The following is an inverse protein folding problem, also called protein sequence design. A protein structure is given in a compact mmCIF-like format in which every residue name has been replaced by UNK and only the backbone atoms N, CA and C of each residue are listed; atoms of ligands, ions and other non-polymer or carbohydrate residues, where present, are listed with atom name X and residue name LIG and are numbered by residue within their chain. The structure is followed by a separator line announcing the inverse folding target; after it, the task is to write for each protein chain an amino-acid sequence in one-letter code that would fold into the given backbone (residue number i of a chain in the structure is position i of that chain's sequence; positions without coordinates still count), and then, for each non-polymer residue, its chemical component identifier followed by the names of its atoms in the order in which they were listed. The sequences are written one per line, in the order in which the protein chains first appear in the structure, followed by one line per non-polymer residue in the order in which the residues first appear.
data_IF_744459627468
#
_entry.id   IF_744459627468
#
_cell.length_a   1.000
_cell.length_b   1.000
_cell.length_c   1.000
_cell.angle_alpha   90.00
_cell.angle_beta   90.00
_cell.angle_gamma   90.00
#
_symmetry.space_group_name_H-M   'P 1'
#
loop_
_entity.id
_entity.type
_entity.pdbx_description
1 polymer ?
#
# COMPACT_ATOMS: atom_id res chain seq x y z
N UNK A 1 -14.07 15.05 3.37
CA UNK A 1 -13.85 15.25 5.15
C UNK A 1 -12.44 15.95 5.63
N UNK A 2 -12.53 16.85 6.34
CA UNK A 2 -12.07 18.02 6.88
C UNK A 2 -11.45 17.37 8.36
N UNK A 3 -12.58 17.48 9.53
CA UNK A 3 -12.22 17.11 10.65
C UNK A 3 -12.96 16.44 11.11
N UNK A 4 -13.07 15.94 12.44
CA UNK A 4 -13.84 15.42 13.14
C UNK A 4 -14.19 16.51 14.75
N UNK A 5 -15.26 16.77 14.54
CA UNK A 5 -15.62 17.85 15.62
C UNK A 5 -15.85 17.02 17.20
N UNK A 6 -15.99 18.16 18.43
CA UNK A 6 -15.38 17.02 19.55
C UNK A 6 -16.26 18.10 20.25
N UNK A 7 -16.84 17.97 21.66
CA UNK A 7 -17.08 19.03 22.74
C UNK A 7 -16.01 18.99 23.70
N UNK A 8 -17.02 19.78 24.56
CA UNK A 8 -15.91 20.37 25.76
C UNK A 8 -15.06 18.66 26.63
N UNK A 9 -15.40 18.10 26.33
CA UNK A 9 -15.49 16.70 26.85
C UNK A 9 -14.24 15.91 26.43
N UNK A 10 -14.45 16.47 25.35
CA UNK A 10 -13.07 15.45 24.08
C UNK A 10 -14.27 14.30 23.44
N UNK A 11 -15.55 14.49 23.41
CA UNK A 11 -16.47 13.24 22.65
C UNK A 11 -16.40 13.66 21.15
N UNK A 12 -16.86 13.02 20.21
CA UNK A 12 -16.79 13.53 18.76
C UNK A 12 -18.09 13.31 18.65
N UNK A 13 -19.11 14.94 18.28
CA UNK A 13 -19.71 15.23 17.95
C UNK A 13 -20.40 14.79 16.40
N UNK A 14 -19.28 14.73 15.50
CA UNK A 14 -20.11 14.57 14.00
C UNK A 14 -18.46 14.95 13.38
N UNK A 15 -18.69 15.55 12.27
CA UNK A 15 -17.72 15.95 11.22
C UNK A 15 -18.11 17.55 10.23
N UNK A 16 -16.79 17.62 10.22
CA UNK A 16 -17.00 18.88 8.90
C UNK A 16 -16.24 18.34 7.11
N UNK A 17 -16.90 18.91 6.80
CA UNK A 17 -16.80 18.37 5.04
C UNK A 17 -17.11 19.37 3.96
N UNK A 18 -16.27 19.23 2.93
CA UNK A 18 -16.10 20.36 2.27
C UNK A 18 -17.29 19.46 1.02
N UNK A 19 -18.29 19.90 1.00
CA UNK A 19 -18.95 19.50 -0.88
C UNK A 19 -18.36 20.10 -1.79
N UNK A 20 -18.08 19.34 -2.87
CA UNK A 20 -17.62 19.24 -4.23
C UNK A 20 -18.66 20.22 -4.78
N UNK A 21 -19.23 20.01 -5.14
CA UNK A 21 -20.17 20.65 -6.16
C UNK A 21 -20.25 22.34 -6.08
N UNK A 22 -20.07 22.59 -4.50
CA UNK A 22 -20.64 24.05 -4.32
C UNK A 22 -19.32 24.74 -3.54
N UNK A 23 -18.31 23.49 -3.61
CA UNK A 23 -17.41 24.33 -2.70
C UNK A 23 -17.22 25.09 -1.12
N UNK A 24 -19.04 24.11 -0.04
CA UNK A 24 -19.33 24.75 0.61
C UNK A 24 -18.73 23.72 2.09
N UNK A 25 -18.55 24.33 3.28
CA UNK A 25 -18.35 23.53 4.51
C UNK A 25 -19.77 23.62 4.82
N UNK A 26 -20.00 21.80 4.95
CA UNK A 26 -20.84 21.56 5.84
C UNK A 26 -20.63 20.77 7.38
N UNK A 27 -21.26 20.72 8.41
CA UNK A 27 -21.27 20.27 9.67
C UNK A 27 -22.37 18.86 9.32
N UNK A 28 -21.80 18.02 9.83
CA UNK A 28 -22.89 16.39 10.05
C UNK A 28 -22.80 16.07 11.22
N UNK A 29 -23.59 15.91 11.87
CA UNK A 29 -23.83 15.76 13.50
C UNK A 29 -23.79 14.33 13.36
N UNK A 30 -23.02 13.79 14.52
CA UNK A 30 -22.94 12.17 14.78
C UNK A 30 -22.69 11.80 15.92
N UNK A 31 -23.08 10.59 16.78
CA UNK A 31 -22.87 10.35 18.28
C UNK A 31 -21.24 9.24 18.03
N UNK A 32 -21.38 8.18 16.70
CA UNK A 32 -19.89 7.85 16.68
C UNK A 32 -19.73 8.16 15.31
N UNK A 33 -18.25 8.05 15.16
CA UNK A 33 -17.74 8.14 13.89
C UNK A 33 -16.38 7.53 13.41
N UNK A 34 -16.99 6.61 12.53
CA UNK A 34 -16.35 5.56 11.88
C UNK A 34 -15.53 6.06 10.58
N UNK A 35 -14.00 5.91 10.90
CA UNK A 35 -12.99 6.46 9.65
C UNK A 35 -12.15 5.08 9.12
N UNK A 36 -12.35 5.39 7.66
CA UNK A 36 -12.29 4.24 6.89
C UNK A 36 -11.46 4.57 5.65
N UNK A 37 -10.75 5.97 5.97
CA UNK A 37 -10.48 6.87 4.69
C UNK A 37 -8.83 6.71 3.88
N UNK A 38 -8.05 5.69 4.37
CA UNK A 38 -7.24 4.84 4.53
C UNK A 38 -6.06 5.55 5.51
N UNK A 39 -5.03 4.60 5.75
CA UNK A 39 -4.23 4.86 6.67
C UNK A 39 -3.50 6.17 6.80
N UNK A 40 -2.68 6.79 5.52
CA UNK A 40 -2.41 8.29 5.62
C UNK A 40 -4.14 9.24 5.93
N UNK A 41 -5.03 9.13 5.50
CA UNK A 41 -5.89 10.11 4.87
C UNK A 41 -6.74 10.08 6.34
N UNK A 42 -6.37 8.86 7.34
CA UNK A 42 -7.64 8.83 8.51
C UNK A 42 -6.60 9.71 9.16
N UNK A 43 -4.92 9.55 9.23
CA UNK A 43 -3.95 10.35 9.73
C UNK A 43 -4.34 11.74 9.64
N UNK A 44 -4.54 12.52 8.42
CA UNK A 44 -4.36 13.80 8.25
C UNK A 44 -5.40 14.19 8.64
N UNK A 45 -7.06 13.46 9.06
CA UNK A 45 -8.26 13.94 9.10
C UNK A 45 -7.78 13.92 10.89
N UNK A 46 -7.56 13.17 11.65
CA UNK A 46 -7.37 13.31 12.84
C UNK A 46 -6.19 14.47 13.11
N UNK A 47 -5.37 14.79 12.74
CA UNK A 47 -4.16 15.76 12.63
C UNK A 47 -4.53 17.11 12.56
N UNK A 48 -5.70 16.98 11.61
CA UNK A 48 -6.22 18.29 11.51
C UNK A 48 -7.77 18.59 12.38
N UNK A 49 -8.11 17.78 13.29
CA UNK A 49 -9.20 17.59 13.93
C UNK A 49 -8.90 18.27 15.96
N UNK A 50 -8.31 19.68 15.58
CA UNK A 50 -8.09 20.28 17.07
C UNK A 50 -8.99 21.20 17.45
N UNK A 51 -9.46 20.92 18.71
CA UNK A 51 -9.74 21.20 19.81
C UNK A 51 -9.14 21.73 21.20
N UNK A 52 -9.60 22.45 21.88
CA UNK A 52 -9.35 22.94 23.39
C UNK A 52 -8.93 21.52 24.04
N UNK A 53 -9.10 20.37 24.06
CA UNK A 53 -9.14 19.04 24.55
C UNK A 53 -7.84 18.56 23.85
N UNK A 54 -8.10 18.71 22.32
CA UNK A 54 -7.39 17.50 21.57
C UNK A 54 -6.08 18.98 21.18
N UNK A 55 -5.62 19.53 21.25
CA UNK A 55 -4.45 20.95 20.62
C UNK A 55 -3.38 19.87 19.70
N UNK A 56 -2.80 19.23 19.55
CA UNK A 56 -2.04 18.23 18.33
C UNK A 56 -2.80 17.47 17.80
N UNK A 57 -4.16 17.40 18.10
CA UNK A 57 -5.15 16.70 16.84
C UNK A 57 -6.33 15.51 17.60
N UNK A 58 -6.91 14.72 17.40
CA UNK A 58 -7.68 14.29 17.74
C UNK A 58 -6.79 12.40 17.66
N UNK A 59 -6.84 12.09 18.81
CA UNK A 59 -6.32 10.73 19.50
C UNK A 59 -4.77 10.95 19.25
N UNK A 60 -4.15 11.96 19.42
CA UNK A 60 -2.53 12.73 19.19
C UNK A 60 -2.06 12.73 20.65
N UNK A 61 -2.15 12.07 22.00
CA UNK A 61 -2.00 12.81 22.84
C UNK A 61 -0.80 12.03 23.01
N UNK A 62 -0.58 10.83 22.45
CA UNK A 62 0.63 10.29 22.38
C UNK A 62 2.15 10.62 21.18
N UNK A 63 1.64 11.39 20.52
CA UNK A 63 2.27 12.09 19.28
C UNK A 63 2.75 11.20 18.33
N UNK A 64 1.85 10.25 18.26
CA UNK A 64 2.18 9.22 17.65
C UNK A 64 1.19 8.93 16.45
N UNK A 65 -0.36 9.67 15.91
CA UNK A 65 -0.90 10.01 14.66
C UNK A 65 0.57 9.82 13.77
N UNK A 66 0.11 9.31 13.01
CA UNK A 66 1.21 9.66 11.40
C UNK A 66 2.34 9.05 11.73
N UNK A 67 2.92 8.30 12.89
CA UNK A 67 4.00 7.55 13.35
C UNK A 67 4.03 6.19 12.75
N UNK A 68 4.81 5.62 12.68
CA UNK A 68 5.44 4.20 12.21
C UNK A 68 4.46 3.88 11.34
N UNK A 69 4.31 4.73 10.41
CA UNK A 69 3.90 4.55 8.77
C UNK A 69 4.98 3.88 7.92
N UNK A 70 4.45 2.35 7.06
CA UNK A 70 5.19 1.45 6.83
C UNK A 70 4.47 0.91 5.27
N UNK A 71 5.33 0.40 4.73
CA UNK A 71 4.65 -0.11 3.20
C UNK A 71 5.18 -1.18 3.05
N UNK A 72 4.98 -2.08 1.84
CA UNK A 72 5.45 -3.09 1.95
C UNK A 72 6.33 -2.99 0.93
N UNK A 73 7.77 -3.50 0.99
CA UNK A 73 9.08 -3.65 -0.14
C UNK A 73 8.41 -4.38 -1.28
N UNK A 74 8.68 -3.89 -2.39
CA UNK A 74 8.23 -4.07 -3.66
C UNK A 74 10.16 -4.28 -5.09
N UNK A 75 10.11 -5.04 -5.09
CA UNK A 75 10.79 -5.17 -6.51
C UNK A 75 10.43 -6.12 -7.74
N UNK A 76 10.89 -5.74 -9.13
CA UNK A 76 10.16 -6.57 -10.58
C UNK A 76 11.51 -6.73 -11.08
N UNK A 77 10.99 -7.93 -11.94
CA UNK A 77 12.06 -7.97 -12.87
C UNK A 77 10.81 -8.98 -14.59
N UNK A 78 11.75 -8.72 -15.62
CA UNK A 78 10.57 -9.06 -16.43
C UNK A 78 11.35 -9.95 -17.27
N UNK A 79 10.77 -11.37 -17.88
CA UNK A 79 11.11 -11.91 -18.80
C UNK A 79 10.55 -12.34 -20.59
N UNK A 80 11.38 -12.10 -21.32
CA UNK A 80 10.40 -12.49 -22.72
C UNK A 80 10.75 -13.84 -22.95
N UNK A 81 9.84 -14.80 -23.55
CA UNK A 81 9.61 -16.21 -23.58
C UNK A 81 9.44 -16.75 -25.14
N UNK A 82 10.25 -16.81 -25.84
CA UNK A 82 10.29 -17.16 -27.58
C UNK A 82 9.15 -17.96 -27.70
N UNK A 83 9.04 -19.13 -26.82
CA UNK A 83 8.44 -20.05 -27.02
C UNK A 83 6.89 -19.63 -27.08
N UNK A 84 6.70 -18.74 -26.41
CA UNK A 84 5.24 -18.17 -25.97
C UNK A 84 4.99 -17.30 -27.30
N UNK A 85 5.78 -17.34 -28.48
CA UNK A 85 5.47 -16.29 -29.53
C UNK A 85 4.06 -16.79 -30.44
N UNK A 86 3.28 -16.20 -30.93
CA UNK A 86 2.02 -16.31 -31.68
C UNK A 86 1.46 -17.94 -31.62
N UNK A 87 1.16 -17.45 -30.05
CA UNK A 87 0.13 -18.36 -29.01
C UNK A 87 -1.31 -17.82 -29.66
N UNK A 88 -2.27 -19.04 -30.09
CA UNK A 88 -3.59 -18.38 -30.06
C UNK A 88 -3.99 -17.61 -28.70
N UNK A 89 -4.61 -16.07 -29.55
CA UNK A 89 -4.97 -15.45 -28.30
C UNK A 89 -6.22 -15.98 -27.85
N UNK A 90 -6.93 -15.81 -26.71
CA UNK A 90 -7.79 -16.74 -26.21
C UNK A 90 -8.04 -16.30 -24.76
N UNK A 91 -9.18 -15.46 -23.91
CA UNK A 91 -9.48 -15.11 -22.72
C UNK A 91 -10.65 -16.03 -21.79
N UNK A 92 -10.39 -17.26 -22.03
CA UNK A 92 -10.89 -18.38 -21.40
C UNK A 92 -10.28 -18.58 -19.79
N UNK A 93 -8.99 -18.24 -19.27
CA UNK A 93 -8.47 -18.68 -18.21
C UNK A 93 -9.78 -17.66 -16.59
N UNK A 94 -10.85 -16.86 -16.98
CA UNK A 94 -11.91 -16.49 -15.82
C UNK A 94 -11.17 -15.34 -15.32
N UNK A 95 -11.61 -14.91 -14.56
CA UNK A 95 -11.17 -13.88 -13.66
C UNK A 95 -10.25 -14.22 -12.34
N UNK A 96 -9.38 -14.07 -12.22
CA UNK A 96 -8.33 -14.16 -10.98
C UNK A 96 -7.05 -14.60 -10.89
N UNK A 97 -6.43 -14.87 -9.95
CA UNK A 97 -5.81 -15.75 -9.65
C UNK A 97 -4.45 -15.64 -10.11
N UNK A 98 -3.97 -14.23 -10.12
CA UNK A 98 -2.40 -13.99 -10.80
C UNK A 98 -1.24 -14.28 -9.85
N UNK A 99 -1.78 -14.36 -8.85
CA UNK A 99 -0.96 -14.34 -7.48
C UNK A 99 -0.41 -16.03 -7.44
N UNK A 100 0.66 -16.38 -7.37
CA UNK A 100 1.54 -17.43 -7.23
C UNK A 100 2.87 -17.30 -5.79
N UNK A 101 2.26 -17.88 -4.57
CA UNK A 101 2.78 -17.13 -3.30
C UNK A 101 4.43 -17.88 -2.66
N UNK A 102 5.18 -17.60 -2.76
CA UNK A 102 6.01 -18.82 -2.47
C UNK A 102 6.68 -17.97 -1.11
N UNK A 103 6.21 -18.99 0.07
CA UNK A 103 6.15 -18.22 1.26
C UNK A 103 7.31 -18.84 2.19
N UNK A 104 8.32 -19.91 2.03
CA UNK A 104 8.83 -20.28 2.47
C UNK A 104 10.10 -19.51 2.87
N UNK A 105 10.52 -18.77 2.33
CA UNK A 105 11.19 -17.89 2.51
C UNK A 105 11.21 -16.90 4.36
N UNK A 106 9.99 -17.31 4.53
CA UNK A 106 9.59 -16.32 5.83
C UNK A 106 10.21 -16.50 6.77
N UNK A 107 10.71 -18.37 7.16
CA UNK A 107 11.41 -18.23 8.48
C UNK A 107 12.86 -19.03 8.31
N UNK A 108 13.37 -18.68 6.97
CA UNK A 108 14.60 -18.83 6.97
C UNK A 108 15.32 -17.83 7.36
N UNK A 109 16.47 -18.73 8.57
CA UNK A 109 17.49 -18.09 9.07
C UNK A 109 18.71 -17.57 8.77
N UNK A 110 19.29 -18.15 7.31
CA UNK A 110 20.18 -17.70 7.24
C UNK A 110 20.10 -16.97 6.27
N UNK A 111 18.87 -15.74 5.61
CA UNK A 111 18.82 -14.59 5.19
C UNK A 111 19.77 -13.56 6.30
N UNK A 112 20.24 -12.71 5.59
CA UNK A 112 20.56 -11.41 5.88
C UNK A 112 19.56 -10.48 6.55
N UNK A 113 18.38 -10.40 6.43
CA UNK A 113 17.37 -9.80 7.37
C UNK A 113 16.12 -10.77 7.53
N UNK A 114 15.75 -9.98 8.74
CA UNK A 114 14.49 -10.66 9.46
C UNK A 114 13.00 -10.56 8.68
N UNK A 115 12.09 -11.48 8.40
CA UNK A 115 10.95 -11.28 8.00
C UNK A 115 10.83 -11.97 6.73
N UNK A 116 10.11 -11.65 5.70
CA UNK A 116 10.15 -12.65 4.59
C UNK A 116 9.36 -11.62 3.67
N UNK A 117 9.04 -12.50 2.24
CA UNK A 117 8.73 -11.35 1.43
C UNK A 117 7.96 -12.65 0.24
N UNK A 118 7.04 -12.87 -0.26
CA UNK A 118 6.80 -13.66 -1.38
C UNK A 118 6.62 -13.03 -2.67
N UNK A 119 6.44 -13.79 -3.62
CA UNK A 119 6.78 -13.90 -4.96
C UNK A 119 5.69 -13.62 -5.87
N UNK A 120 4.88 -12.87 -6.65
CA UNK A 120 3.86 -12.49 -7.52
C UNK A 120 4.26 -13.23 -8.75
N UNK A 121 3.57 -13.83 -9.18
CA UNK A 121 3.77 -14.31 -10.90
C UNK A 121 3.09 -13.64 -11.89
N UNK A 122 3.27 -12.59 -12.86
CA UNK A 122 2.49 -11.80 -13.52
C UNK A 122 2.63 -12.33 -14.88
N UNK A 123 1.55 -11.99 -15.79
CA UNK A 123 2.02 -12.41 -17.22
C UNK A 123 0.47 -12.58 -17.95
N UNK A 124 0.82 -13.23 -18.99
CA UNK A 124 -0.89 -13.66 -19.78
C UNK A 124 -1.29 -13.11 -20.84
N UNK A 125 -2.78 -13.05 -20.70
CA UNK A 125 -3.42 -12.41 -22.47
C UNK A 125 -4.18 -11.04 -21.60
N UNK A 126 -3.67 -10.31 -21.09
CA UNK A 126 -3.67 -8.86 -20.98
C UNK A 126 -4.05 -8.01 -22.36
N UNK A 127 -5.03 -6.26 -22.07
CA UNK A 127 -5.08 -6.29 -23.58
C UNK A 127 -3.59 -5.71 -24.11
N UNK A 128 -3.29 -5.76 -25.00
CA UNK A 128 -2.22 -5.37 -26.34
C UNK A 128 -2.29 -3.96 -26.09
N UNK A 129 -1.45 -3.24 -25.36
CA UNK A 129 -1.61 -1.43 -25.22
C UNK A 129 0.37 -2.05 -25.00
N UNK A 130 0.67 -0.94 -25.58
CA UNK A 130 2.04 0.00 -24.95
C UNK A 130 2.65 -0.03 -23.58
N UNK A 131 3.24 -1.04 -23.31
CA UNK A 131 3.34 -0.63 -21.38
C UNK A 131 3.01 -1.96 -20.60
N UNK A 132 2.83 -3.42 -21.44
CA UNK A 132 2.62 -4.59 -20.89
C UNK A 132 3.70 -4.81 -19.69
N UNK A 133 4.05 -4.25 -19.38
CA UNK A 133 5.17 -3.74 -18.14
C UNK A 133 6.37 -4.58 -18.81
N UNK A 134 6.42 -4.21 -19.89
CA UNK A 134 8.06 -4.47 -20.54
C UNK A 134 7.93 -3.15 -21.61
N UNK A 135 9.49 -2.81 -21.33
CA UNK A 135 10.49 -1.59 -22.51
C UNK A 135 10.51 -2.00 -23.83
N UNK A 136 9.99 -1.01 -24.43
CA UNK A 136 9.89 -1.78 -26.24
C UNK A 136 11.27 -1.52 -26.52
N UNK A 137 12.28 -0.99 -25.67
CA UNK A 137 13.40 -0.33 -26.07
C UNK A 137 14.46 -1.81 -26.07
N UNK A 138 13.59 -2.46 -24.69
CA UNK A 138 14.52 -4.03 -24.06
C UNK A 138 14.00 -4.79 -25.32
N UNK A 139 12.92 -5.05 -25.72
CA UNK A 139 12.75 -5.94 -26.90
C UNK A 139 13.23 -5.54 -27.91
N UNK A 140 13.32 -4.53 -28.53
CA UNK A 140 13.93 -4.26 -29.96
C UNK A 140 15.61 -4.51 -29.82
N UNK A 141 16.07 -4.02 -28.90
CA UNK A 141 17.39 -4.89 -28.73
C UNK A 141 17.42 -6.29 -28.49
N UNK A 142 16.46 -7.02 -28.32
CA UNK A 142 16.74 -8.67 -28.12
C UNK A 142 16.14 -9.30 -29.96
N UNK A 143 15.69 -8.26 -30.68
CA UNK A 143 14.90 -8.87 -31.36
C UNK A 143 15.48 -8.18 -32.93
N UNK A 144 16.72 -7.44 -32.77
CA UNK A 144 17.35 -6.77 -33.78
C UNK A 144 16.67 -5.92 -34.57
N UNK A 145 15.37 -5.15 -34.21
CA UNK A 145 14.70 -4.54 -35.24
C UNK A 145 13.62 -3.77 -34.17
N UNK A 146 12.72 -2.69 -34.49
CA UNK A 146 12.02 -2.05 -34.47
C UNK A 146 10.57 -3.30 -33.83
N UNK A 147 9.98 -3.02 -32.62
CA UNK A 147 8.66 -3.73 -32.49
C UNK A 147 8.15 -2.40 -31.74
N UNK A 148 6.36 -2.13 -32.48
CA UNK A 148 5.88 -1.58 -32.34
C UNK A 148 5.69 -0.66 -33.78
N UNK A 149 5.69 0.91 -33.55
CA UNK A 149 4.76 1.44 -34.53
C UNK A 149 3.27 1.95 -33.95
N UNK A 150 2.69 1.70 -35.63
CA UNK A 150 1.36 2.19 -35.47
C UNK A 150 0.43 1.10 -36.71
N UNK A 151 -0.34 0.68 -37.17
CA UNK A 151 -1.53 0.03 -38.10
C UNK A 151 -1.03 -1.13 -37.92
N UNK A 152 -0.51 -1.55 -39.68
CA UNK A 152 -0.73 -2.94 -39.62
C UNK A 152 0.54 -3.59 -38.69
N UNK A 153 1.74 -2.71 -38.78
CA UNK A 153 3.01 -3.38 -38.13
C UNK A 153 2.84 -3.60 -36.82
N UNK A 154 2.13 -2.76 -35.98
CA UNK A 154 1.64 -2.84 -34.46
C UNK A 154 0.63 -3.90 -33.91
N UNK A 155 -0.39 -4.21 -35.07
CA UNK A 155 -1.23 -5.21 -34.95
C UNK A 155 -0.19 -6.52 -35.09
N UNK A 156 0.45 -6.85 -36.68
CA UNK A 156 1.03 -7.78 -36.54
C UNK A 156 2.07 -8.51 -34.95
N UNK A 157 2.83 -7.16 -34.90
CA UNK A 157 3.29 -7.36 -33.46
C UNK A 157 2.61 -7.70 -32.15
N UNK A 158 1.60 -7.08 -32.24
CA UNK A 158 0.97 -7.38 -30.99
C UNK A 158 0.58 -9.12 -30.85
N UNK A 159 0.07 -9.45 -32.34
CA UNK A 159 -0.49 -10.88 -32.33
C UNK A 159 0.80 -12.08 -32.23
N UNK A 160 2.24 -12.00 -32.35
CA UNK A 160 3.40 -11.99 -32.46
C UNK A 160 3.87 -12.30 -30.82
N UNK A 161 3.84 -11.48 -30.28
CA UNK A 161 4.52 -11.12 -28.68
C UNK A 161 3.13 -11.39 -27.39
N UNK A 162 1.95 -10.78 -27.88
CA UNK A 162 1.18 -10.64 -27.27
C UNK A 162 1.12 -12.55 -26.16
N UNK A 163 1.12 -12.05 -24.61
CA UNK A 163 1.25 -13.22 -23.76
C UNK A 163 3.20 -13.68 -23.80
N UNK A 164 3.93 -13.20 -24.69
CA UNK A 164 5.01 -13.56 -24.49
C UNK A 164 6.13 -13.18 -23.27
N UNK A 165 5.61 -12.30 -22.40
CA UNK A 165 6.39 -11.43 -21.39
C UNK A 165 5.77 -12.39 -20.27
N UNK A 166 6.99 -12.65 -19.13
CA UNK A 166 6.50 -12.50 -17.94
C UNK A 166 6.86 -11.92 -17.09
N UNK A 167 6.42 -11.34 -15.91
CA UNK A 167 6.72 -11.07 -14.90
C UNK A 167 6.98 -11.25 -13.22
N UNK A 168 7.78 -11.23 -12.47
CA UNK A 168 7.54 -11.52 -11.28
C UNK A 168 7.85 -10.16 -10.43
N UNK A 169 7.44 -9.84 -9.31
CA UNK A 169 7.06 -9.01 -8.15
C UNK A 169 7.64 -9.32 -7.06
N UNK A 170 8.22 -8.79 -6.37
CA UNK A 170 8.44 -9.30 -4.57
C UNK A 170 7.43 -8.35 -3.87
N UNK A 171 6.85 -8.92 -3.28
CA UNK A 171 6.05 -8.21 -1.88
C UNK A 171 6.87 -8.58 -0.52
N UNK A 172 7.23 -7.53 0.26
CA UNK A 172 8.30 -8.06 1.59
C UNK A 172 7.72 -6.95 2.14
N UNK A 173 7.85 -7.90 4.22
CA UNK A 173 7.28 -7.15 4.83
C UNK A 173 8.66 -5.85 5.20
N UNK A 174 8.18 -4.53 5.72
CA UNK A 174 9.32 -3.72 6.12
C UNK A 174 9.09 -4.05 7.55
N UNK A 175 9.98 -3.48 8.16
CA UNK A 175 10.44 -3.41 9.39
C UNK A 175 9.51 -1.84 10.35
N UNK A 176 8.49 -1.41 10.70
CA UNK A 176 7.88 -0.25 11.09
C UNK A 176 8.80 0.54 11.79
N UNK A 177 9.14 1.90 11.28
CA UNK A 177 10.32 2.35 11.78
C UNK A 177 9.53 4.23 12.75
N UNK A 178 9.67 4.56 13.85
CA UNK A 178 9.16 5.79 13.92
C UNK A 178 9.60 6.92 13.17
N UNK A 179 10.76 7.06 12.79
CA UNK A 179 11.01 7.99 12.25
C UNK A 179 10.73 8.06 10.53
N UNK A 180 9.65 6.93 10.27
CA UNK A 180 8.67 6.97 9.22
C UNK A 180 7.42 7.48 9.28
N UNK A 181 6.90 8.56 9.02
CA UNK A 181 5.90 9.30 9.51
C UNK A 181 5.44 10.19 8.46
N UNK A 182 3.95 10.29 8.41
CA UNK A 182 3.18 11.65 8.22
C UNK A 182 3.27 12.39 8.20
N UNK A 183 3.16 13.78 8.31
CA UNK A 183 2.24 14.75 9.33
C UNK A 183 2.06 16.39 8.47
N UNK A 184 1.35 17.08 9.15
CA UNK A 184 0.45 17.94 8.37
C UNK A 184 1.26 18.88 7.76
N UNK A 185 1.11 19.39 5.92
CA UNK A 185 1.88 20.46 5.82
C UNK A 185 1.28 21.61 5.99
N UNK A 186 1.96 22.34 7.01
CA UNK A 186 1.45 23.85 7.18
C UNK A 186 1.52 24.99 5.94
N UNK A 187 2.06 24.65 4.88
CA UNK A 187 2.52 25.62 4.00
C UNK A 187 1.23 25.18 2.70
N UNK A 188 1.52 23.90 2.46
CA UNK A 188 1.03 23.74 1.68
C UNK A 188 -0.71 22.96 1.53
N UNK A 189 -1.94 23.68 1.16
CA UNK A 189 -3.22 23.19 0.96
C UNK A 189 -3.52 22.60 -0.41
N UNK A 190 -4.84 21.82 -0.17
CA UNK A 190 -5.09 21.43 -1.34
C UNK A 190 -5.87 22.15 -2.14
N UNK A 191 -6.91 21.84 -3.25
CA UNK A 191 -8.17 22.72 -4.22
C UNK A 191 -9.16 22.95 -3.14
N UNK A 192 -9.26 22.40 -1.96
CA UNK A 192 -10.57 22.92 -0.89
C UNK A 192 -9.69 23.75 0.28
N UNK A 193 -8.75 24.27 0.23
CA UNK A 193 -8.03 24.94 1.63
C UNK A 193 -7.88 24.13 2.59
N UNK A 194 -7.66 22.60 2.62
CA UNK A 194 -6.96 21.71 3.73
C UNK A 194 -5.90 21.42 3.66
N UNK A 195 -5.16 21.73 4.39
CA UNK A 195 -3.62 21.36 4.80
C UNK A 195 -3.09 20.01 3.64
N UNK A 196 -2.31 19.63 3.42
CA UNK A 196 -1.88 18.66 2.67
C UNK A 196 -0.74 17.82 3.91
N UNK A 197 -0.73 16.41 3.62
CA UNK A 197 -0.06 15.41 4.35
C UNK A 197 1.78 15.74 3.76
N UNK A 198 2.77 15.66 4.71
CA UNK A 198 4.08 15.78 4.12
C UNK A 198 4.47 14.25 4.56
N UNK A 199 5.47 13.62 4.33
CA UNK A 199 6.12 12.44 4.20
C UNK A 199 7.72 12.23 4.72
N UNK A 200 7.91 11.67 5.62
CA UNK A 200 9.46 11.08 6.00
C UNK A 200 9.53 9.70 6.35
N UNK A 201 9.89 8.86 4.78
CA UNK A 201 10.04 7.72 4.84
C UNK A 201 11.24 7.18 4.05
N UNK A 202 11.62 6.53 5.02
CA UNK A 202 13.22 5.86 4.10
C UNK A 202 13.30 4.44 4.20
N UNK A 203 13.71 3.73 3.73
CA UNK A 203 14.35 2.24 3.65
C UNK A 203 15.30 2.13 4.36
N UNK A 204 15.37 0.88 5.22
CA UNK A 204 16.38 0.34 6.22
C UNK A 204 17.40 -0.17 5.36
N UNK A 205 18.57 -0.46 5.87
CA UNK A 205 19.31 -1.76 5.02
C UNK A 205 18.73 -3.41 5.29
N UNK A 206 17.45 -3.58 5.83
CA UNK A 206 16.81 -4.29 5.79
C UNK A 206 15.78 -4.51 4.56
N UNK A 207 15.22 -3.49 4.37
CA UNK A 207 14.61 -3.86 2.90
C UNK A 207 15.22 -4.14 1.93
N UNK A 208 16.43 -2.89 1.89
CA UNK A 208 17.44 -2.98 0.40
C UNK A 208 18.16 -4.40 0.55
N UNK A 209 18.66 -5.15 1.73
CA UNK A 209 18.78 -6.46 1.58
C UNK A 209 18.28 -7.62 1.25
N UNK A 210 16.43 -7.46 1.95
CA UNK A 210 15.64 -8.19 0.89
C UNK A 210 15.26 -8.33 -0.88
N UNK A 211 15.40 -6.33 -0.87
CA UNK A 211 15.38 -6.51 -2.62
C UNK A 211 16.79 -7.09 -3.44
N UNK A 212 17.84 -7.50 -2.89
CA UNK A 212 18.88 -7.98 -3.45
C UNK A 212 18.81 -9.32 -3.13
N UNK A 213 18.24 -9.90 -2.43
CA UNK A 213 17.70 -11.51 -2.14
C UNK A 213 16.74 -11.47 -3.42
N UNK A 214 15.66 -10.57 -3.48
CA UNK A 214 14.53 -10.71 -4.59
C UNK A 214 15.20 -10.93 -6.03
N UNK A 215 16.04 -9.65 -6.43
CA UNK A 215 16.66 -10.14 -7.47
C UNK A 215 17.49 -11.13 -7.93
N UNK A 216 18.42 -11.70 -7.06
CA UNK A 216 18.65 -13.32 -7.19
C UNK A 216 17.90 -14.17 -7.25
N UNK A 217 16.55 -14.18 -6.39
CA UNK A 217 15.55 -15.26 -6.72
C UNK A 217 15.02 -15.30 -8.25
N UNK A 218 15.06 -14.00 -8.40
CA UNK A 218 13.86 -13.29 -9.50
C UNK A 218 15.02 -14.10 -11.29
N UNK A 219 16.01 -13.53 -11.05
CA UNK A 219 17.31 -14.19 -11.72
C UNK A 219 17.21 -15.46 -12.25
N UNK A 220 16.76 -16.51 -11.21
CA UNK A 220 16.66 -17.70 -11.36
C UNK A 220 15.95 -18.51 -11.65
N UNK A 221 14.86 -17.79 -11.39
CA UNK A 221 13.37 -18.52 -11.54
C UNK A 221 13.14 -18.09 -13.10
N UNK A 222 13.69 -16.60 -13.38
CA UNK A 222 12.83 -16.41 -15.11
C UNK A 222 14.35 -16.88 -15.44
N UNK A 223 15.36 -17.41 -15.76
CA UNK A 223 16.32 -17.97 -16.16
C UNK A 223 16.04 -20.00 -16.27
N UNK A 224 15.30 -20.19 -15.31
CA UNK A 224 14.75 -21.41 -15.51
C UNK A 224 13.06 -21.75 -16.69
N UNK A 225 12.84 -20.18 -16.99
CA UNK A 225 11.71 -20.40 -18.11
C UNK A 225 11.93 -20.71 -19.62
N UNK A 226 13.95 -20.37 -19.72
CA UNK A 226 14.31 -20.40 -20.65
C UNK A 226 14.22 -19.51 -21.82
N UNK A 227 13.62 -17.80 -21.05
CA UNK A 227 13.44 -17.27 -21.37
C UNK A 227 14.92 -16.08 -21.44
N UNK A 228 14.66 -14.62 -22.25
CA UNK A 228 15.83 -13.88 -22.03
C UNK A 228 15.22 -12.42 -21.36
N UNK A 229 16.03 -12.62 -20.26
CA UNK A 229 16.15 -11.37 -19.01
C UNK A 229 15.85 -10.09 -20.07
N UNK A 230 14.66 -9.04 -19.59
CA UNK A 230 14.36 -7.78 -20.40
C UNK A 230 15.18 -6.87 -19.26
N UNK A 231 16.09 -5.98 -19.70
CA UNK A 231 17.11 -5.18 -18.75
C UNK A 231 17.81 -6.02 -18.21
N UNK A 232 18.82 -4.80 -17.44
CA UNK A 232 19.62 -4.90 -16.50
C UNK A 232 19.51 -5.45 -15.29
N UNK A 233 19.76 -5.97 -14.63
CA UNK A 233 20.07 -6.48 -13.22
C UNK A 233 19.96 -5.04 -12.35
N UNK A 234 19.01 -4.31 -11.64
CA UNK A 234 19.45 -3.53 -10.44
C UNK A 234 20.79 -3.50 -9.84
N UNK A 235 21.53 -2.89 -9.35
CA UNK A 235 22.45 -3.02 -8.86
C UNK A 235 22.19 -2.44 -7.54
N UNK A 236 23.40 -2.11 -6.13
CA UNK A 236 23.31 -1.55 -5.36
C UNK A 236 23.13 -0.04 -5.23
N UNK A 237 23.80 0.54 -6.49
CA UNK A 237 23.48 2.19 -6.90
C UNK A 237 21.90 2.59 -7.23
N UNK A 238 21.18 1.37 -7.00
CA UNK A 238 19.86 1.36 -7.47
C UNK A 238 19.10 1.01 -6.45
N UNK A 239 19.61 0.58 -5.41
CA UNK A 239 18.60 -0.36 -4.38
C UNK A 239 18.31 -1.48 -4.90
N UNK A 240 18.78 -2.55 -5.64
CA UNK A 240 18.57 -3.49 -6.34
C UNK A 240 17.01 -3.45 -6.69
N UNK A 241 17.06 -2.20 -7.46
CA UNK A 241 15.45 -2.12 -7.99
C UNK A 241 14.14 -2.10 -6.55
N UNK A 242 14.35 -1.47 -5.63
CA UNK A 242 13.37 -1.32 -4.32
C UNK A 242 12.61 -0.02 -4.85
N UNK A 243 11.70 -0.45 -5.09
CA UNK A 243 9.99 0.36 -5.61
C UNK A 243 10.59 1.54 -4.46
N UNK A 244 10.38 2.85 -4.62
CA UNK A 244 9.99 4.28 -3.95
C UNK A 244 8.95 3.95 -2.76
N UNK A 245 9.05 4.34 -1.21
CA UNK A 245 8.00 4.32 -0.13
C UNK A 245 6.45 5.26 -1.25
N UNK A 246 5.64 4.01 -0.50
CA UNK A 246 4.49 4.70 -1.11
C UNK A 246 3.92 4.10 -2.52
N UNK A 247 4.46 3.69 -3.14
CA UNK A 247 4.43 3.23 -4.77
C UNK A 247 4.24 1.76 -4.78
N UNK A 248 4.18 0.85 -3.75
CA UNK A 248 3.16 -0.37 -3.55
C UNK A 248 1.88 -0.15 -3.04
N UNK A 249 1.42 1.32 -2.51
CA UNK A 249 0.13 1.74 -2.27
C UNK A 249 -0.42 0.81 -0.83
N UNK A 250 0.38 -0.20 0.04
CA UNK A 250 -0.11 -0.67 1.08
C UNK A 250 0.37 -0.47 2.36
N UNK A 251 0.27 1.47 2.47
CA UNK A 251 0.37 2.20 3.36
C UNK A 251 -0.50 1.78 4.54
N UNK A 252 0.07 1.62 5.54
CA UNK A 252 -0.55 1.03 7.09
C UNK A 252 0.41 1.73 8.38
N UNK A 253 -0.48 1.86 9.69
CA UNK A 253 0.81 1.68 10.81
C UNK A 253 0.25 3.21 11.16
N UNK A 254 -0.27 3.97 10.79
CA UNK A 254 -0.31 5.60 11.22
C UNK A 254 -0.99 5.94 12.46
N UNK A 255 -2.30 4.87 12.98
CA UNK A 255 -2.63 4.67 13.71
C UNK A 255 -2.95 3.65 15.10
N UNK A 256 -0.99 3.16 14.70
CA UNK A 256 -1.10 2.02 15.41
C UNK A 256 -1.81 1.31 16.44
N UNK A 257 -2.26 0.08 16.52
CA UNK A 257 -2.98 -0.43 17.72
C UNK A 257 -1.90 -0.80 19.04
N UNK A 258 -2.44 -0.92 20.05
CA UNK A 258 -1.82 -1.36 21.32
C UNK A 258 -2.75 -1.39 22.54
N UNK A 259 -1.93 -1.94 24.13
CA UNK A 259 -2.86 -1.69 24.74
C UNK A 259 -2.31 -0.40 25.90
N UNK A 260 -1.38 0.07 26.15
CA UNK A 260 -1.10 1.38 26.43
C UNK A 260 -1.74 2.82 25.42
N UNK A 261 -2.02 3.57 25.70
CA UNK A 261 -2.10 4.67 25.39
C UNK A 261 -0.98 5.72 25.01
N UNK A 262 0.14 5.38 25.89
CA UNK A 262 1.48 6.13 25.53
C UNK A 262 1.97 5.65 24.27
N UNK A 263 2.17 4.56 23.92
CA UNK A 263 2.60 3.75 22.71
C UNK A 263 1.77 2.95 21.82
N UNK A 264 0.59 3.87 21.51
CA UNK A 264 -0.48 3.52 20.48
C UNK A 264 -1.48 4.85 20.94
N UNK A 265 -2.07 4.81 18.93
CA UNK A 265 -2.95 5.52 18.81
C UNK A 265 -4.76 4.74 19.44
N UNK A 266 -4.64 3.51 19.10
CA UNK A 266 -5.50 2.99 18.99
C UNK A 266 -6.04 2.26 19.94
N UNK A 267 -6.82 1.01 20.34
CA UNK A 267 -7.01 -0.66 21.40
C UNK A 267 -7.13 -1.24 20.15
N UNK A 268 -7.00 -2.50 21.23
CA UNK A 268 -7.24 -3.34 20.24
C UNK A 268 -8.77 -4.00 19.72
N UNK A 269 -9.54 -2.88 19.53
CA UNK A 269 -10.90 -3.15 18.79
C UNK A 269 -10.72 -1.64 18.02
N UNK A 270 -9.48 -1.15 17.13
CA UNK A 270 -9.31 -0.03 16.57
C UNK A 270 -10.10 1.65 17.04
N UNK A 271 -10.53 1.34 18.28
CA UNK A 271 -11.08 2.73 18.94
C UNK A 271 -10.07 3.08 19.09
N UNK A 272 -10.45 4.84 19.49
CA UNK A 272 -9.25 5.63 20.07
C UNK A 272 -9.13 5.50 21.20
N UNK A 273 -8.10 5.57 21.49
CA UNK A 273 -7.91 5.75 23.25
C UNK A 273 -8.45 7.01 23.74
N UNK A 274 -8.37 8.24 23.63
CA UNK A 274 -8.42 9.91 23.29
C UNK A 274 -10.09 9.91 23.43
N UNK A 275 -10.46 9.20 22.95
CA UNK A 275 -11.78 9.38 22.28
C UNK A 275 -12.75 8.22 21.80
N UNK A 276 -13.47 7.73 22.88
CA UNK A 276 -14.28 6.53 23.12
C UNK A 276 -15.40 5.94 21.84
N UNK A 277 -15.92 7.17 21.18
CA UNK A 277 -16.79 6.87 19.88
C UNK A 277 -15.95 7.54 18.85
N UNK A 278 -14.92 7.30 18.51
CA UNK A 278 -14.57 7.19 17.04
C UNK A 278 -13.44 6.32 17.20
N UNK A 279 -13.87 5.48 16.17
CA UNK A 279 -13.15 4.29 15.38
C UNK A 279 -12.34 4.04 14.24
N UNK A 280 -11.36 3.40 13.81
CA UNK A 280 -10.33 3.38 12.87
C UNK A 280 -10.36 2.43 12.01
N UNK A 281 -11.00 2.28 10.79
CA UNK A 281 -11.50 0.68 10.47
C UNK A 281 -10.76 1.27 8.80
N UNK A 282 -9.48 0.83 8.77
CA UNK A 282 -8.78 1.11 7.60
C UNK A 282 -7.36 0.44 8.05
N UNK A 283 -6.32 0.64 7.48
CA UNK A 283 -4.97 0.02 7.77
C UNK A 283 -4.32 1.06 9.16
N UNK A 284 -4.57 2.35 9.38
CA UNK A 284 -4.45 2.67 9.98
C UNK A 284 -3.50 1.86 11.39
N UNK A 285 -4.57 1.39 11.89
CA UNK A 285 -4.28 0.79 13.23
C UNK A 285 -3.39 -0.97 13.17
N UNK A 286 -2.58 -0.72 11.66
CA UNK A 286 -1.85 -1.95 11.91
C UNK A 286 -0.48 -1.96 12.82
N UNK A 287 0.36 -2.75 13.30
CA UNK A 287 1.54 -2.76 13.91
C UNK A 287 3.00 -2.95 13.62
N UNK A 288 2.37 -3.89 12.13
CA UNK A 288 3.21 -4.81 11.72
C UNK A 288 2.32 -5.06 9.93
N UNK A 289 2.82 -4.95 8.92
CA UNK A 289 2.22 -5.67 7.71
C UNK A 289 1.99 -7.35 7.28
N UNK A 290 3.12 -7.59 7.61
CA UNK A 290 3.32 -9.07 6.80
C UNK A 290 3.72 -9.06 5.50
N UNK A 291 3.86 -10.12 4.74
CA UNK A 291 4.48 -9.59 3.08
C UNK A 291 3.50 -10.14 2.54
N UNK A 292 2.20 -10.07 2.21
CA UNK A 292 0.70 -9.72 1.75
C UNK A 292 0.13 -8.26 1.96
N UNK A 293 -0.52 -8.91 0.51
CA UNK A 293 -1.61 -7.54 0.43
C UNK A 293 -2.54 -7.29 1.79
N UNK A 294 -3.15 -6.12 2.32
CA UNK A 294 -3.37 -5.82 3.13
C UNK A 294 -4.84 -6.23 3.58
N UNK A 295 -5.82 -6.40 2.65
CA UNK A 295 -7.43 -5.86 2.71
C UNK A 295 -7.89 -6.87 3.29
N UNK A 296 -7.46 -8.09 3.30
CA UNK A 296 -8.30 -9.34 4.07
C UNK A 296 -8.09 -8.62 5.68
N UNK A 297 -6.84 -8.42 6.55
CA UNK A 297 -6.85 -8.06 7.58
C UNK A 297 -7.35 -6.69 8.03
N UNK A 298 -7.41 -5.58 6.79
CA UNK A 298 -8.51 -4.63 7.22
C UNK A 298 -9.29 -4.83 7.42
N UNK A 299 -10.43 -5.71 6.64
CA UNK A 299 -11.65 -6.42 6.66
C UNK A 299 -11.93 -7.45 7.87
N UNK A 300 -11.18 -8.17 8.88
CA UNK A 300 -10.99 -9.16 9.44
C UNK A 300 -10.61 -8.44 11.00
N UNK A 301 -10.36 -6.79 11.03
CA UNK A 301 -9.71 -5.97 11.79
C UNK A 301 -11.44 -5.25 12.38
N UNK A 302 -11.89 -4.52 10.85
CA UNK A 302 -12.80 -4.07 11.12
C UNK A 302 -14.17 -4.54 11.47
N UNK A 303 -14.42 -5.52 10.67
CA UNK A 303 -15.48 -6.64 11.36
C UNK A 303 -15.54 -6.74 13.17
N UNK A 304 -13.90 -7.10 13.39
CA UNK A 304 -14.08 -7.17 15.03
C UNK A 304 -14.45 -5.88 15.56
N UNK A 305 -13.94 -4.78 14.96
CA UNK A 305 -14.18 -3.48 15.39
C UNK A 305 -15.79 -2.93 15.87
N UNK A 306 -16.18 -3.70 14.63
CA UNK A 306 -18.05 -3.58 14.36
C UNK A 306 -18.57 -4.29 15.10
N UNK A 307 -18.47 -5.54 15.83
CA UNK A 307 -18.68 -6.74 16.75
C UNK A 307 -18.84 -5.64 18.09
N UNK A 308 -17.64 -5.25 18.25
CA UNK A 308 -17.21 -4.48 19.65
C UNK A 308 -18.15 -3.05 19.60
N UNK A 309 -17.76 -2.77 18.73
CA UNK A 309 -19.32 -0.87 18.28
C UNK A 309 -20.46 -1.35 18.79
N UNK A 310 -20.99 -2.52 17.87
CA UNK A 310 -22.09 -2.68 18.17
C UNK A 310 -22.77 -3.47 19.55
N UNK A 311 -21.55 -3.93 20.52
CA UNK A 311 -22.17 -4.27 21.68
C UNK A 311 -21.67 -2.98 23.24
N UNK A 312 -21.22 -1.94 22.44
CA UNK A 312 -21.10 -0.88 23.53
C UNK A 312 -22.22 -0.07 23.40
N UNK A 313 -22.68 0.03 22.13
CA UNK A 313 -23.99 1.18 22.22
C UNK A 313 -24.94 0.01 22.42
N UNK A 314 -25.28 -1.20 22.74
CA UNK A 314 -26.34 -2.14 23.21
C UNK A 314 -26.19 -1.78 24.47
N UNK A 315 -24.47 -1.10 25.32
CA UNK A 315 -24.40 -1.60 26.70
C UNK A 315 -24.63 0.15 27.12
N UNK A 316 -25.16 1.06 25.82
CA UNK A 316 -24.80 2.43 26.08
C UNK A 316 -23.71 3.04 27.11
N UNK A 317 -22.50 2.65 26.66
CA UNK A 317 -21.47 3.18 26.76
C UNK A 317 -20.75 4.08 25.79
N UNK A 318 -21.48 4.13 24.98
CA UNK A 318 -20.90 4.93 23.44
C UNK A 318 -22.43 5.75 22.98
#
# INVERSE_FOLDING_TARGET
MREVTTNKEGKATGVNYVNKLDRKEYHLKAKVVVMAASACSSARILLSSKSSVHQDGLGNSSGLVGKYLHDSTGASRSVFIPKLMDRKIYNEDGVGGMHVYTPWWLNDKKLKFPRGYHIEVWGGMGMPSYGFGFNPNNLNKIMGGEVGGYGESLREDVKKYYGAVLGVSGRGESIPQRGNYCEIDNNVVDEWGIPVLKFNYQWTEHEINQAEHMQDTFEQILEATGGILLGDKPGKDRNYGLTAPGEIIHEVGTTRMGNDKKESVTNKYNQLHDCDNVFIMDAGPFVSQADKNPTWTILALAWRASDYLIEQVKQRNI
#
